data_IF_491058585807
#
_entry.id   IF_491058585807
#
_cell.length_a   1.000
_cell.length_b   1.000
_cell.length_c   1.000
_cell.angle_alpha   90.00
_cell.angle_beta   90.00
_cell.angle_gamma   90.00
#
_symmetry.space_group_name_H-M   'P 1'
#
loop_
_entity.id
_entity.type
_entity.pdbx_description
1 polymer ?
#
# COMPACT_ATOMS: atom_id res chain seq x y z
N UNK A 1 15.80 -6.53 -0.46
CA UNK A 1 14.50 -5.97 -0.82
C UNK A 1 14.59 -5.40 -2.05
N UNK A 2 13.72 -5.51 -2.90
CA UNK A 2 13.85 -4.92 -4.80
C UNK A 2 12.72 -4.02 -4.19
N UNK A 3 12.83 -2.64 -4.70
CA UNK A 3 11.99 -1.67 -5.09
C UNK A 3 11.68 -1.92 -6.36
N UNK A 4 10.42 -1.53 -7.40
CA UNK A 4 10.22 -1.34 -8.43
C UNK A 4 10.93 0.05 -8.69
N UNK A 5 11.37 0.34 -9.57
CA UNK A 5 11.71 1.49 -10.06
C UNK A 5 10.72 1.97 -11.70
N UNK A 6 9.70 2.03 -11.18
CA UNK A 6 8.60 3.10 -11.15
C UNK A 6 8.00 4.20 -10.87
N UNK A 7 7.55 5.18 -11.63
CA UNK A 7 6.41 6.25 -11.16
C UNK A 7 5.17 6.25 -11.00
N UNK A 8 4.11 6.77 -11.10
CA UNK A 8 2.87 6.82 -10.84
C UNK A 8 2.18 5.95 -11.70
N UNK A 9 2.76 6.43 -13.30
CA UNK A 9 1.93 5.88 -14.45
C UNK A 9 2.28 4.58 -14.56
N UNK A 10 3.49 4.21 -14.65
CA UNK A 10 4.09 3.03 -15.48
C UNK A 10 3.41 2.04 -13.75
N UNK A 11 3.32 2.31 -12.42
CA UNK A 11 3.06 1.65 -11.13
C UNK A 11 1.80 1.53 -11.72
N UNK A 12 0.27 2.22 -12.14
CA UNK A 12 -1.03 2.17 -12.28
C UNK A 12 -1.30 1.05 -13.13
N UNK A 13 -0.37 1.59 -14.19
CA UNK A 13 -0.23 1.02 -16.08
C UNK A 13 -0.23 -0.55 -15.70
N UNK A 14 0.76 -1.12 -14.55
CA UNK A 14 1.09 -2.59 -14.43
C UNK A 14 -0.20 -3.07 -13.73
N UNK A 15 -0.39 -2.41 -12.58
CA UNK A 15 -2.14 -2.98 -11.60
C UNK A 15 -2.83 -3.06 -12.68
N UNK A 16 -3.41 -1.80 -13.29
CA UNK A 16 -4.41 -1.78 -14.25
C UNK A 16 -4.89 -2.99 -15.03
N UNK A 17 -3.55 -3.29 -15.99
CA UNK A 17 -3.07 -4.17 -17.08
C UNK A 17 -3.07 -5.68 -16.53
N UNK A 18 -3.17 -5.97 -15.14
CA UNK A 18 -3.50 -7.21 -14.31
C UNK A 18 -4.69 -7.52 -13.92
N UNK A 19 -5.09 -6.34 -13.74
CA UNK A 19 -6.62 -6.27 -13.00
C UNK A 19 -7.76 -6.65 -14.46
N UNK A 20 -7.30 -6.43 -15.88
CA UNK A 20 -8.28 -6.48 -16.85
C UNK A 20 -7.89 -7.89 -17.07
N UNK A 21 -6.53 -8.00 -17.00
CA UNK A 21 -6.35 -9.66 -17.18
C UNK A 21 -6.94 -10.61 -16.03
N UNK A 22 -7.32 -10.31 -15.08
CA UNK A 22 -7.90 -10.86 -14.01
C UNK A 22 -6.15 -11.81 -13.53
N UNK A 23 -4.92 -11.80 -13.66
CA UNK A 23 -4.02 -11.74 -13.47
C UNK A 23 -3.89 -11.56 -11.63
N UNK A 24 -3.23 -12.45 -10.83
CA UNK A 24 -3.24 -12.39 -9.57
C UNK A 24 -1.82 -11.53 -9.61
N UNK A 25 -1.88 -10.35 -9.30
CA UNK A 25 -0.59 -9.61 -8.89
C UNK A 25 -1.14 -8.49 -7.66
N UNK A 26 0.32 -9.22 -6.80
CA UNK A 26 0.53 -8.32 -5.55
C UNK A 26 1.60 -7.25 -5.84
N UNK A 27 0.21 -6.18 -4.85
CA UNK A 27 1.22 -4.98 -5.29
C UNK A 27 1.27 -4.69 -3.79
N UNK A 28 2.39 -3.26 -3.22
CA UNK A 28 2.36 -2.95 -1.91
C UNK A 28 3.10 -1.22 -2.21
N UNK A 29 2.58 -0.56 -1.45
CA UNK A 29 3.10 1.23 -1.31
C UNK A 29 4.31 1.08 0.02
N UNK A 30 5.52 0.90 -0.09
CA UNK A 30 6.32 0.38 0.91
C UNK A 30 7.11 0.98 1.28
N UNK A 31 7.02 1.83 2.75
CA UNK A 31 7.66 3.02 3.11
C UNK A 31 8.61 2.11 4.39
N UNK A 32 9.31 3.46 4.89
CA UNK A 32 10.41 3.02 6.00
C UNK A 32 10.07 1.88 7.00
N UNK A 33 8.47 2.09 7.54
CA UNK A 33 8.49 1.52 8.66
C UNK A 33 8.22 -0.10 7.62
N UNK A 34 7.76 -0.21 7.26
CA UNK A 34 7.67 -1.81 6.31
C UNK A 34 9.09 -2.55 5.94
N UNK A 35 9.76 -1.77 5.89
CA UNK A 35 11.10 -1.77 4.95
C UNK A 35 12.03 -2.23 6.68
N UNK A 36 12.14 -1.26 7.46
CA UNK A 36 12.55 -1.60 8.46
C UNK A 36 12.12 -2.88 9.14
N UNK A 37 10.63 -3.12 9.22
CA UNK A 37 9.63 -4.29 10.21
C UNK A 37 10.39 -5.39 9.43
N UNK A 38 10.62 -5.41 7.90
CA UNK A 38 10.73 -6.75 6.88
C UNK A 38 12.56 -7.22 7.90
N UNK A 39 13.72 -5.83 8.00
CA UNK A 39 14.78 -6.43 8.07
C UNK A 39 14.83 -6.70 9.30
N UNK A 40 13.88 -6.91 10.54
CA UNK A 40 13.97 -7.28 11.43
C UNK A 40 13.01 -8.65 11.48
N UNK A 41 12.29 -8.78 10.70
CA UNK A 41 11.47 -10.04 10.59
C UNK A 41 11.70 -11.19 9.21
N UNK A 42 12.37 -11.93 9.00
CA UNK A 42 12.99 -12.80 8.61
C UNK A 42 12.04 -13.89 7.46
N UNK A 43 10.40 -14.17 8.47
CA UNK A 43 8.96 -14.28 7.69
C UNK A 43 8.74 -13.14 6.85
N UNK A 44 8.57 -12.18 7.05
CA UNK A 44 8.03 -10.59 6.21
C UNK A 44 8.83 -10.40 5.38
N UNK A 45 10.04 -10.42 5.10
CA UNK A 45 10.69 -10.33 4.19
C UNK A 45 10.70 -11.31 3.64
N UNK A 46 10.78 -12.79 3.33
CA UNK A 46 10.35 -13.46 2.28
C UNK A 46 8.87 -13.42 1.52
N UNK A 47 7.95 -12.98 2.67
CA UNK A 47 6.44 -12.80 2.03
C UNK A 47 6.74 -11.40 0.75
N UNK A 48 7.47 -10.43 1.52
CA UNK A 48 7.38 -9.38 0.63
C UNK A 48 8.27 -9.84 -0.64
N UNK A 49 9.22 -10.81 -0.86
CA UNK A 49 9.58 -10.78 -2.11
C UNK A 49 9.24 -11.77 -2.98
N UNK A 50 7.95 -11.84 -2.84
CA UNK A 50 6.68 -13.00 -3.37
C UNK A 50 5.91 -11.30 -4.35
N UNK A 51 5.92 -10.20 -3.61
CA UNK A 51 4.82 -8.96 -4.23
C UNK A 51 5.60 -9.21 -5.53
N UNK A 52 4.59 -8.94 -6.36
CA UNK A 52 5.16 -8.76 -8.05
C UNK A 52 5.90 -7.36 -8.33
N UNK A 53 4.76 -5.89 -7.12
CA UNK A 53 5.42 -4.67 -7.09
C UNK A 53 5.46 -4.19 -6.10
N UNK A 54 6.36 -3.68 -5.59
CA UNK A 54 6.95 -2.79 -4.20
C UNK A 54 7.33 -1.14 -4.56
N UNK A 55 6.46 -0.46 -4.79
CA UNK A 55 6.90 0.39 -4.94
C UNK A 55 7.34 1.70 -3.60
N UNK A 56 8.36 2.46 -4.14
CA UNK A 56 8.65 3.07 -2.98
C UNK A 56 8.04 4.72 -2.10
N UNK A 57 7.63 4.25 -1.39
CA UNK A 57 6.40 5.14 -0.63
C UNK A 57 7.37 6.06 0.68
N UNK A 58 6.94 7.24 0.36
CA UNK A 58 7.82 8.22 1.16
C UNK A 58 9.53 8.59 0.52
N UNK A 59 9.35 9.98 1.06
CA UNK A 59 10.74 10.61 0.19
C UNK A 59 12.33 9.80 0.77
N UNK A 60 12.20 9.28 1.95
CA UNK A 60 13.74 8.67 2.70
C UNK A 60 13.80 7.46 1.99
N UNK A 61 13.35 6.89 1.30
CA UNK A 61 12.93 5.70 0.73
C UNK A 61 13.56 6.30 -0.58
N UNK A 62 13.17 7.08 -1.28
CA UNK A 62 13.06 7.47 -2.78
C UNK A 62 15.02 8.34 -2.38
N UNK A 63 15.42 8.67 -1.79
CA UNK A 63 16.45 9.09 -1.64
C UNK A 63 17.75 8.26 -1.33
N UNK A 64 17.35 7.09 -0.60
CA UNK A 64 18.24 6.12 -0.26
C UNK A 64 18.22 5.50 -1.46
N UNK A 65 17.03 5.19 -2.51
CA UNK A 65 17.58 4.31 -3.84
C UNK A 65 18.32 5.75 -4.67
N UNK A 66 17.79 6.92 -4.91
CA UNK A 66 18.52 8.09 -5.55
C UNK A 66 20.21 7.84 -5.16
N UNK A 67 20.54 7.63 -3.52
CA UNK A 67 21.36 7.86 -3.60
C UNK A 67 22.65 6.26 -3.64
N UNK A 68 22.29 5.64 -3.19
CA UNK A 68 22.94 4.33 -3.12
C UNK A 68 22.40 3.69 -4.54
N UNK A 69 22.00 3.99 -5.10
CA UNK A 69 21.83 3.05 -6.50
C UNK A 69 21.77 3.58 -7.48
N UNK A 70 21.81 5.54 -7.95
CA UNK A 70 21.45 6.43 -8.77
C UNK A 70 20.65 5.73 -9.48
N UNK A 71 19.73 5.42 -9.26
CA UNK A 71 18.05 5.33 -10.21
C UNK A 71 17.37 6.53 -10.81
N UNK A 72 17.60 7.69 -10.01
CA UNK A 72 16.81 9.43 -10.21
C UNK A 72 15.77 9.11 -10.44
N UNK A 73 15.20 8.42 -9.69
CA UNK A 73 13.38 8.49 -9.51
C UNK A 73 13.25 10.23 -8.89
N UNK A 74 12.60 10.36 -10.14
CA UNK A 74 11.81 12.18 -9.80
C UNK A 74 11.00 12.36 -8.79
N UNK A 75 10.43 11.33 -8.39
CA UNK A 75 9.76 11.30 -7.18
C UNK A 75 9.33 10.18 -6.56
N UNK A 76 8.75 10.14 -5.12
CA UNK A 76 8.32 8.68 -5.02
C UNK A 76 6.85 8.17 -5.38
N UNK A 77 6.26 6.82 -4.69
CA UNK A 77 4.85 6.86 -5.45
C UNK A 77 4.36 6.24 -3.93
N UNK A 78 4.08 7.41 -3.80
CA UNK A 78 3.04 7.24 -2.37
C UNK A 78 1.93 6.95 -2.60
N UNK A 79 1.34 5.73 -1.81
CA UNK A 79 0.22 4.76 -1.58
C UNK A 79 -0.93 5.90 -1.28
N UNK A 80 -1.12 6.44 -1.05
CA UNK A 80 -2.48 7.67 -1.41
C UNK A 80 -2.68 8.23 -2.83
N UNK A 81 -1.37 8.66 -3.16
CA UNK A 81 -1.63 9.30 -5.03
C UNK A 81 -1.67 7.89 -5.85
N UNK A 82 -1.10 7.11 -5.55
CA UNK A 82 -1.07 5.66 -6.44
C UNK A 82 -2.41 5.83 -6.07
N UNK A 83 -3.29 5.21 -5.30
CA UNK A 83 -4.66 4.69 -5.05
C UNK A 83 -5.63 6.07 -6.07
N UNK A 84 -5.15 6.99 -6.08
CA UNK A 84 -6.15 8.22 -7.06
C UNK A 84 -5.91 7.59 -8.63
N UNK A 85 -4.59 7.67 -9.02
CA UNK A 85 -4.13 7.40 -10.43
C UNK A 85 -4.58 5.85 -10.46
N UNK A 86 -4.69 4.64 -9.54
CA UNK A 86 -5.38 3.67 -10.07
C UNK A 86 -7.04 3.62 -10.19
N UNK A 87 -7.62 4.44 -8.89
CA UNK A 87 -9.05 4.61 -9.09
C UNK A 87 -9.21 5.29 -10.67
N UNK A 88 -8.78 6.43 -10.97
CA UNK A 88 -8.97 6.73 -12.18
C UNK A 88 -8.58 5.60 -13.54
N UNK A 89 -7.77 5.25 -13.63
CA UNK A 89 -7.53 4.00 -14.60
C UNK A 89 -8.86 2.83 -14.30
N UNK A 90 -8.95 2.46 -13.22
CA UNK A 90 -10.29 1.78 -13.01
C UNK A 90 -11.70 1.88 -13.59
N UNK A 91 -11.46 3.36 -13.14
CA UNK A 91 -13.06 4.09 -13.42
C UNK A 91 -13.27 4.26 -14.88
N UNK A 92 -11.96 4.66 -15.52
CA UNK A 92 -12.22 4.45 -17.34
C UNK A 92 -12.48 3.06 -17.84
N UNK A 93 -11.86 1.80 -17.57
CA UNK A 93 -11.95 0.38 -17.74
C UNK A 93 -12.95 0.22 -17.40
N UNK A 94 -14.13 0.82 -16.59
CA UNK A 94 -15.51 0.75 -15.58
C UNK A 94 -15.40 -0.89 -14.85
N UNK A 95 -14.42 -1.18 -13.94
CA UNK A 95 -13.85 -1.91 -13.35
C UNK A 95 -14.52 -2.27 -11.84
N UNK A 96 -14.33 -3.79 -11.96
CA UNK A 96 -15.24 -4.02 -10.76
C UNK A 96 -14.00 -3.59 -9.40
N UNK A 97 -14.71 -3.04 -8.09
CA UNK A 97 -13.70 -3.14 -6.91
C UNK A 97 -14.37 -4.13 -5.85
N UNK A 98 -13.60 -4.73 -5.26
CA UNK A 98 -13.21 -4.99 -3.63
C UNK A 98 -12.65 -3.96 -3.12
N UNK A 99 -13.52 -3.52 -1.58
CA UNK A 99 -12.63 -3.35 -0.57
C UNK A 99 -12.64 -3.89 0.68
N UNK A 100 -11.12 -4.45 1.27
CA UNK A 100 -10.79 -5.77 1.87
C UNK A 100 -10.06 -4.44 3.32
N UNK A 101 -10.49 -4.76 4.40
CA UNK A 101 -9.80 -4.18 5.80
C UNK A 101 -10.74 -2.85 5.94
N UNK A 102 -9.91 -1.98 7.42
CA UNK A 102 -10.40 -1.10 7.60
C UNK A 102 -11.18 -1.13 8.79
N UNK A 103 -12.18 0.22 8.94
CA UNK A 103 -13.07 0.15 9.95
C UNK A 103 -14.47 0.02 8.99
N UNK A 104 -15.76 -0.45 9.86
CA UNK A 104 -16.97 0.05 9.22
C UNK A 104 -16.91 1.70 8.81
N UNK A 105 -16.99 2.18 9.54
CA UNK A 105 -16.88 3.68 9.34
C UNK A 105 -15.89 4.30 7.92
N UNK A 106 -14.78 4.00 8.19
CA UNK A 106 -13.74 4.27 7.01
C UNK A 106 -14.26 3.61 5.53
N UNK A 107 -14.80 2.42 5.40
CA UNK A 107 -15.14 1.61 4.53
C UNK A 107 -16.25 2.49 3.99
N UNK A 108 -17.21 2.63 4.75
CA UNK A 108 -18.65 3.88 4.15
C UNK A 108 -18.13 5.03 3.77
N UNK A 109 -17.49 6.09 4.36
CA UNK A 109 -17.19 6.94 3.65
C UNK A 109 -15.92 7.28 2.70
N UNK A 110 -15.35 5.79 2.48
CA UNK A 110 -14.17 5.60 1.36
C UNK A 110 -15.02 5.12 0.03
N UNK A 111 -15.87 4.31 0.10
CA UNK A 111 -16.93 4.13 -0.80
C UNK A 111 -17.56 5.20 -0.96
N UNK A 112 -18.19 6.00 -0.13
CA UNK A 112 -19.02 7.44 -1.00
C UNK A 112 -17.95 8.14 -1.59
N UNK A 113 -16.53 8.18 -1.26
CA UNK A 113 -15.42 9.04 -2.14
C UNK A 113 -15.40 8.40 -3.26
N UNK A 114 -15.08 7.21 -3.37
CA UNK A 114 -15.43 6.28 -4.32
C UNK A 114 -16.74 6.69 -5.65
N UNK A 115 -17.87 6.51 -5.14
CA UNK A 115 -18.95 6.37 -5.86
C UNK A 115 -19.05 7.92 -6.90
N UNK A 116 -18.47 8.90 -5.68
CA UNK A 116 -18.85 10.17 -5.83
C UNK A 116 -18.08 11.04 -7.24
N UNK A 117 -16.28 9.87 -6.69
CA UNK A 117 -15.31 10.91 -7.58
C UNK A 117 -15.39 9.78 -9.04
N UNK A 118 -15.31 8.23 -9.16
CA UNK A 118 -14.79 7.55 -10.03
C UNK A 118 -16.51 6.97 -10.70
N UNK A 119 -17.82 6.99 -10.83
CA UNK A 119 -18.99 6.91 -10.69
C UNK A 119 -19.34 5.29 -11.97
N UNK A 120 -17.78 5.02 -12.31
CA UNK A 120 -18.07 3.93 -13.41
C UNK A 120 -17.55 2.53 -12.73
N UNK A 121 -16.71 2.68 -11.51
CA UNK A 121 -16.37 1.76 -11.06
C UNK A 121 -17.38 0.86 -10.11
N UNK A 122 -17.51 -0.66 -9.89
CA UNK A 122 -18.25 -1.41 -9.38
C UNK A 122 -17.84 -1.53 -8.51
N UNK A 123 -18.82 -1.25 -7.16
CA UNK A 123 -18.11 -1.76 -5.79
C UNK A 123 -18.78 -3.03 -6.09
N UNK A 124 -18.07 -3.95 -5.91
CA UNK A 124 -18.57 -5.18 -6.10
C UNK A 124 -18.83 -6.90 -4.72
N UNK A 125 -17.76 -5.88 -3.63
CA UNK A 125 -17.54 -5.94 -2.08
C UNK A 125 -17.12 -5.41 -1.01
N UNK A 126 -17.20 -5.85 -0.11
CA UNK A 126 -17.10 -4.75 0.85
C UNK A 126 -16.39 -5.99 2.28
N UNK A 127 -15.43 -5.92 2.53
CA UNK A 127 -14.98 -6.72 3.97
C UNK A 127 -14.57 -5.58 5.04
N UNK A 128 -15.11 -5.71 6.28
CA UNK A 128 -13.95 -5.40 7.74
C UNK A 128 -12.93 -6.00 7.40
N UNK A 129 -12.16 -5.26 8.08
CA UNK A 129 -11.16 -6.04 8.96
C UNK A 129 -11.43 -6.87 10.18
N UNK A 130 -11.03 -7.67 10.74
CA UNK A 130 -11.26 -8.02 12.37
C UNK A 130 -10.23 -8.06 12.74
N UNK A 131 -9.00 -7.40 12.48
CA UNK A 131 -8.02 -6.63 13.44
C UNK A 131 -7.28 -7.51 14.20
N UNK A 132 -7.64 -9.00 13.70
CA UNK A 132 -6.64 -10.31 14.23
C UNK A 132 -6.58 -11.02 12.69
N UNK A 133 -5.71 -11.59 12.80
CA UNK A 133 -5.43 -13.23 11.75
C UNK A 133 -6.79 -14.02 11.82
N UNK A 134 -7.19 -14.15 10.77
CA UNK A 134 -8.44 -15.06 10.36
C UNK A 134 -8.15 -16.24 10.65
N UNK A 135 -9.00 -17.25 10.80
CA UNK A 135 -8.88 -18.76 10.76
C UNK A 135 -8.83 -19.25 9.48
N UNK A 136 -8.28 -20.31 8.89
CA UNK A 136 -8.21 -20.92 8.06
C UNK A 136 -9.55 -21.09 6.99
N UNK A 137 -10.55 -21.44 8.10
CA UNK A 137 -12.07 -21.30 7.00
C UNK A 137 -12.55 -19.84 6.80
N UNK A 138 -12.00 -18.87 7.33
CA UNK A 138 -12.67 -17.56 7.44
C UNK A 138 -11.31 -17.16 6.24
N UNK A 139 -10.43 -17.17 6.01
CA UNK A 139 -9.49 -17.14 4.91
C UNK A 139 -10.23 -17.68 3.81
N UNK A 140 -10.09 -18.61 3.62
CA UNK A 140 -11.13 -19.79 2.33
C UNK A 140 -12.27 -18.78 1.95
N UNK A 141 -13.08 -18.53 2.93
CA UNK A 141 -14.28 -17.61 3.16
C UNK A 141 -13.92 -16.38 2.20
N UNK A 142 -13.19 -15.98 2.82
CA UNK A 142 -12.76 -14.65 2.08
C UNK A 142 -12.10 -14.43 0.76
N UNK A 143 -11.32 -15.76 0.46
CA UNK A 143 -11.11 -16.00 -1.19
C UNK A 143 -11.98 -16.03 -1.94
N UNK A 144 -12.99 -17.03 -1.37
CA UNK A 144 -14.02 -17.00 -2.08
C UNK A 144 -15.10 -16.13 -2.67
N UNK A 145 -15.33 -15.08 -1.19
CA UNK A 145 -16.02 -13.99 -1.54
C UNK A 145 -15.71 -13.13 -2.23
N UNK A 146 -14.21 -12.77 -2.48
CA UNK A 146 -13.63 -12.09 -3.24
C UNK A 146 -13.57 -12.47 -5.18
N UNK A 147 -13.31 -13.64 -5.06
CA UNK A 147 -13.62 -14.44 -6.13
C UNK A 147 -15.51 -14.62 -7.19
N UNK A 148 -15.75 -14.86 -6.46
CA UNK A 148 -17.10 -14.74 -6.45
C UNK A 148 -18.12 -13.45 -6.75
N UNK A 149 -17.43 -12.41 -6.73
CA UNK A 149 -17.53 -11.00 -6.92
C UNK A 149 -17.02 -10.54 -7.93
N UNK A 150 -16.45 -10.86 -8.72
CA UNK A 150 -16.07 -10.40 -10.11
C UNK A 150 -14.44 -9.99 -9.84
N UNK A 151 -14.67 -9.25 -8.60
CA UNK A 151 -13.66 -8.29 -8.65
C UNK A 151 -12.22 -8.07 -9.72
N UNK A 152 -11.87 -7.21 -10.13
CA UNK A 152 -10.65 -7.02 -11.41
C UNK A 152 -9.86 -6.31 -10.23
N UNK A 153 -9.67 -5.50 -9.14
CA UNK A 153 -9.05 -4.72 -8.48
C UNK A 153 -9.43 -5.35 -6.77
N UNK A 154 -8.67 -5.63 -5.68
CA UNK A 154 -9.13 -5.68 -4.25
C UNK A 154 -8.28 -4.38 -4.05
N UNK A 155 -8.58 -3.26 -3.37
CA UNK A 155 -7.62 -2.90 -1.82
C UNK A 155 -7.52 -2.84 -0.55
N UNK A 156 -6.67 -3.04 -0.73
CA UNK A 156 -6.27 -4.10 0.64
C UNK A 156 -5.74 -2.80 2.06
N UNK A 157 -6.64 -2.41 3.04
CA UNK A 157 -6.29 -1.24 4.16
C UNK A 157 -6.07 -2.18 5.80
N UNK A 158 -5.11 -3.06 5.51
CA UNK A 158 -5.13 -3.75 6.88
C UNK A 158 -4.05 -3.00 7.70
N UNK A 159 -3.44 -1.83 7.48
CA UNK A 159 -1.86 -1.79 7.89
C UNK A 159 -0.91 -2.18 7.69
N UNK A 160 0.43 -1.57 7.73
CA UNK A 160 1.51 -2.28 7.18
C UNK A 160 1.76 -3.05 8.83
N UNK A 161 2.68 -4.23 8.83
CA UNK A 161 2.68 -5.68 7.96
C UNK A 161 1.41 -6.02 7.23
N UNK A 162 0.26 -6.03 8.22
CA UNK A 162 -0.80 -7.20 8.05
C UNK A 162 -1.10 -6.98 6.89
N UNK A 163 -0.96 -6.37 5.86
CA UNK A 163 -1.79 -6.03 4.58
C UNK A 163 -0.81 -6.77 3.36
N UNK A 164 0.53 -6.55 3.69
CA UNK A 164 1.84 -6.83 2.70
C UNK A 164 1.38 -8.74 2.72
N UNK A 165 1.25 -8.74 4.58
CA UNK A 165 1.65 -10.58 4.70
C UNK A 165 -0.02 -10.90 4.07
N UNK A 166 -0.91 -10.27 4.14
CA UNK A 166 -2.33 -10.80 3.26
C UNK A 166 -1.95 -11.11 1.57
N UNK A 167 -1.54 -9.58 1.61
CA UNK A 167 -1.74 -9.68 -0.12
C UNK A 167 -0.29 -11.06 -0.70
N UNK A 168 0.50 -11.01 0.20
CA UNK A 168 1.35 -11.81 -0.68
C UNK A 168 1.50 -13.52 -0.33
N UNK A 169 0.07 -13.66 0.49
CA UNK A 169 -0.19 -14.55 0.98
C UNK A 169 -1.63 -15.52 -0.04
N UNK A 170 -2.12 -14.69 -0.75
CA UNK A 170 -2.95 -14.52 -1.72
C UNK A 170 -2.69 -14.68 -2.93
N UNK A 171 -1.57 -14.20 -3.10
CA UNK A 171 -0.78 -14.26 -5.04
C UNK A 171 -1.22 -15.60 -5.52
N UNK A 172 -1.96 -15.99 -6.34
CA UNK A 172 -2.43 -17.25 -7.34
C UNK A 172 -3.53 -17.47 -6.41
N UNK A 173 -4.25 -17.74 -5.52
CA UNK A 173 -5.75 -17.94 -5.23
C UNK A 173 -6.76 -16.44 -5.43
N UNK A 174 -6.17 -15.19 -5.85
CA UNK A 174 -7.31 -14.07 -6.00
C UNK A 174 -7.10 -13.67 -7.45
N UNK A 175 -8.24 -14.02 -7.77
CA UNK A 175 -8.05 -13.86 -9.65
C UNK A 175 -8.52 -11.84 -9.82
N UNK A 176 -7.44 -11.31 -9.32
CA UNK A 176 -7.55 -10.09 -10.04
C UNK A 176 -6.10 -9.05 -9.17
N UNK A 177 -5.70 -8.09 -9.32
CA UNK A 177 -5.00 -7.60 -9.06
C UNK A 177 -5.23 -6.86 -7.56
N UNK A 178 -4.05 -7.15 -6.39
CA UNK A 178 -4.46 -6.83 -4.66
C UNK A 178 -3.25 -5.52 -4.66
N UNK A 179 -3.62 -4.63 -4.38
CA UNK A 179 -2.94 -3.19 -3.88
C UNK A 179 -2.82 -3.08 -2.49
N UNK A 180 -2.05 -3.33 -1.68
CA UNK A 180 -1.86 -2.96 -0.47
C UNK A 180 -1.50 -1.29 0.04
N UNK A 181 -2.50 -0.24 0.16
CA UNK A 181 -2.70 0.99 0.77
C UNK A 181 -2.58 1.60 1.83
N UNK A 182 -2.92 0.77 2.68
CA UNK A 182 -3.20 1.24 4.07
C UNK A 182 -3.84 2.45 4.27
N UNK A 183 -3.13 3.88 5.18
CA UNK A 183 -3.95 4.74 5.25
C UNK A 183 -4.42 5.56 4.47
N UNK A 184 -4.61 5.03 2.79
CA UNK A 184 -5.16 6.17 1.92
C UNK A 184 -6.58 5.34 1.93
N UNK A 185 -7.26 4.64 2.48
CA UNK A 185 -8.31 4.26 2.93
C UNK A 185 -8.54 5.35 4.09
N UNK A 186 -8.33 5.86 4.80
CA UNK A 186 -8.46 7.09 5.98
C UNK A 186 -8.14 7.68 5.48
N UNK A 187 -7.26 8.48 4.34
CA UNK A 187 -7.76 9.84 3.91
C UNK A 187 -8.19 10.21 3.42
N UNK A 188 -8.65 9.09 1.94
CA UNK A 188 -9.41 9.29 1.12
C UNK A 188 -10.83 9.27 1.30
N UNK A 189 -11.26 8.68 2.71
CA UNK A 189 -12.04 8.59 3.35
C UNK A 189 -12.68 10.24 4.61
N UNK A 190 -11.62 10.87 4.51
CA UNK A 190 -11.56 12.16 5.06
C UNK A 190 -11.69 12.02 6.97
N UNK A 191 -11.32 10.19 7.17
CA UNK A 191 -11.12 10.59 8.70
C UNK A 191 -9.64 10.84 9.13
N UNK A 192 -8.54 10.78 8.33
CA UNK A 192 -7.38 11.60 8.66
C UNK A 192 -6.88 12.73 7.61
N UNK A 193 -6.32 13.31 7.80
CA UNK A 193 -5.65 15.19 7.13
C UNK A 193 -4.11 14.40 6.90
N UNK A 194 -4.52 14.62 5.49
CA UNK A 194 -3.44 14.42 4.94
C UNK A 194 -2.18 15.54 5.06
N UNK A 195 -0.95 15.84 4.94
CA UNK A 195 -0.12 16.64 5.27
C UNK A 195 -0.49 17.42 4.00
N UNK A 196 -0.04 18.72 4.59
CA UNK A 196 0.36 20.03 2.97
C UNK A 196 1.45 19.40 2.38
N UNK A 197 1.48 19.67 1.51
CA UNK A 197 2.25 19.18 0.30
C UNK A 197 3.79 19.61 0.23
N UNK A 198 4.14 21.24 1.02
CA UNK A 198 5.36 21.41 1.12
C UNK A 198 6.17 20.33 1.97
N UNK A 199 4.85 19.76 3.33
CA UNK A 199 5.53 18.74 4.00
C UNK A 199 6.01 17.34 3.38
N UNK A 200 5.38 17.76 2.52
CA UNK A 200 5.46 16.01 1.93
C UNK A 200 6.92 15.70 1.20
N UNK A 201 6.49 17.02 0.06
CA UNK A 201 7.84 17.49 -0.51
C UNK A 201 9.31 17.21 -0.05
N UNK A 202 9.33 17.61 1.48
CA UNK A 202 10.52 17.67 2.16
C UNK A 202 10.51 16.44 2.88
N UNK A 203 9.71 15.38 3.02
CA UNK A 203 10.05 14.10 3.78
C UNK A 203 9.35 14.37 5.15
N UNK A 204 8.60 15.73 5.80
CA UNK A 204 8.48 16.00 7.18
C UNK A 204 6.85 15.37 7.22
N UNK A 205 6.34 14.78 6.02
CA UNK A 205 5.00 14.09 6.18
C UNK A 205 5.01 13.00 7.48
N UNK A 206 5.68 12.40 8.04
CA UNK A 206 5.54 11.71 9.30
C UNK A 206 5.47 12.51 10.51
N UNK A 207 6.30 13.81 10.41
CA UNK A 207 6.15 14.60 11.67
C UNK A 207 4.64 15.25 11.74
N UNK A 208 4.01 15.60 10.96
CA UNK A 208 2.35 16.05 10.25
C UNK A 208 1.78 14.55 11.39
N UNK A 209 2.10 13.57 10.85
CA UNK A 209 1.52 12.45 10.98
C UNK A 209 1.31 12.21 12.47
N UNK A 210 2.89 12.26 13.09
CA UNK A 210 3.13 12.05 14.45
C UNK A 210 2.15 13.11 15.63
N UNK A 211 1.89 14.32 14.90
CA UNK A 211 1.25 14.90 15.61
C UNK A 211 -0.02 15.22 15.76
N UNK A 212 -1.25 14.38 14.78
CA UNK A 212 -2.33 13.82 14.59
C UNK A 212 -2.67 12.31 15.89
N UNK A 213 -1.73 11.54 15.50
CA UNK A 213 -1.79 10.69 16.36
C UNK A 213 -0.20 10.43 17.12
N UNK A 214 0.23 10.63 18.18
CA UNK A 214 1.06 10.68 18.99
C UNK A 214 1.30 9.38 19.91
N UNK A 215 0.39 9.11 19.89
CA UNK A 215 0.32 7.84 20.96
C UNK A 215 0.60 6.43 20.16
N UNK A 216 0.38 6.52 18.95
CA UNK A 216 0.12 5.59 18.56
C UNK A 216 1.75 5.61 18.07
N UNK A 217 2.23 6.65 16.97
CA UNK A 217 3.33 6.92 16.06
C UNK A 217 5.05 7.24 16.58
N UNK A 218 4.77 7.48 17.87
CA UNK A 218 6.23 7.85 18.13
C UNK A 218 6.74 7.23 18.02
N UNK A 219 6.66 5.61 19.06
CA UNK A 219 7.42 4.47 19.43
C UNK A 219 7.62 4.40 18.19
N UNK A 220 6.41 4.06 16.95
CA UNK A 220 7.10 3.57 15.55
C UNK A 220 8.15 4.23 14.85
N UNK A 221 8.10 5.55 14.87
CA UNK A 221 8.67 6.28 14.10
C UNK A 221 10.27 6.61 14.79
N UNK A 222 10.12 6.86 16.09
CA UNK A 222 11.84 7.09 16.99
C UNK A 222 12.82 5.45 16.67
N UNK A 223 12.23 3.97 16.53
CA UNK A 223 12.76 2.91 15.98
C UNK A 223 12.91 2.75 14.63
N UNK A 224 11.73 3.20 13.75
CA UNK A 224 12.11 2.59 12.30
C UNK A 224 13.21 3.75 11.73
N UNK A 225 12.93 4.92 11.82
CA UNK A 225 13.23 5.94 11.16
C UNK A 225 14.80 6.00 11.57
N UNK A 226 15.21 6.11 13.42
CA UNK A 226 16.59 6.03 13.73
C UNK A 226 17.29 4.25 13.15
N UNK A 227 17.04 3.22 12.97
CA UNK A 227 17.37 2.30 12.36
C UNK A 227 17.66 2.49 11.24
N UNK A 228 16.59 2.83 10.06
CA UNK A 228 16.83 3.41 8.80
C UNK A 228 17.92 4.13 8.75
N UNK A 229 18.12 5.47 9.40
CA UNK A 229 19.19 6.34 9.19
C UNK A 229 20.19 5.49 9.27
N UNK A 230 20.80 4.64 10.73
CA UNK A 230 21.66 3.68 10.90
C UNK A 230 22.30 3.15 9.67
N UNK A 231 21.30 2.26 8.69
CA UNK A 231 21.53 1.34 8.36
C UNK A 231 21.96 2.18 7.04
N UNK A 232 21.05 3.05 6.23
CA UNK A 232 21.39 3.68 5.28
C UNK A 232 22.97 4.15 5.38
N UNK A 233 23.66 4.93 6.96
CA UNK A 233 24.58 5.66 6.38
C UNK A 233 25.43 4.57 6.23
N UNK A 234 25.43 3.39 7.43
CA UNK A 234 26.30 2.06 7.30
C UNK A 234 26.57 1.69 5.70
N UNK A 235 25.62 1.56 5.12
CA UNK A 235 25.86 1.31 3.59
C UNK A 235 26.53 2.15 2.21
N UNK A 236 26.38 3.75 2.99
CA UNK A 236 26.85 4.73 2.39
C UNK A 236 28.03 4.62 2.47
N UNK A 237 29.01 4.64 4.31
CA UNK A 237 30.29 4.54 4.12
C UNK A 237 31.15 3.34 3.87
N UNK A 238 30.60 2.27 4.32
CA UNK A 238 31.02 0.57 3.85
C UNK A 238 31.17 0.07 2.33
N UNK A 239 30.40 1.19 1.79
CA UNK A 239 29.99 0.64 -0.13
C UNK A 239 30.22 -0.94 -0.15
N UNK A 240 28.70 -1.31 -0.41
CA UNK A 240 28.24 -2.38 -0.88
C UNK A 240 29.07 -3.97 -0.55
#
# INVERSE_FOLDING_TARGET
MDYSIVDYELASDIIIEAALERKSLGASALAVHGLITSVNDHKLQHQLKKLDLIVPDGQPIRWALNNLYKVNLKDRVYGPTLTLHVLEKANKHKLNLFLYGSTKNTLKYFKGFINNHYPNIKITGIHEDRFREPTVDEDISDINNINNSQAHLVLVGRGCPRQEKWVSSHIGKINGAMLAVGAAFDFHAGIVKQSPSWMQNIGLEWLFRLSQEPKRLWKRYLFTNSQFIYIYLKHKIVGK
#
